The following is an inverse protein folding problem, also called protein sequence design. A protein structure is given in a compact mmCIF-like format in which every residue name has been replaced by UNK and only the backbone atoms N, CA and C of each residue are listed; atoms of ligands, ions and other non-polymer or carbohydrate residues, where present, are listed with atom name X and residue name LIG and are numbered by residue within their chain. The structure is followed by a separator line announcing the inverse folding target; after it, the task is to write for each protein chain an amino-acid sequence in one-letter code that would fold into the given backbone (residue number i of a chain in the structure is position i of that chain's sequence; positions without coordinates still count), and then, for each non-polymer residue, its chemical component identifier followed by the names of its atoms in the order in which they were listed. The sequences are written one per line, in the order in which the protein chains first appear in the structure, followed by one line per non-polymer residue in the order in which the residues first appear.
data_IF_897297668371
#
_entry.id   IF_897297668371
#
_cell.length_a   1.000
_cell.length_b   1.000
_cell.length_c   1.000
_cell.angle_alpha   90.00
_cell.angle_beta   90.00
_cell.angle_gamma   90.00
#
_symmetry.space_group_name_H-M   'P 1'
#
loop_
_entity.id
_entity.type
_entity.pdbx_description
1 polymer ?
#
# COMPACT_ATOMS: atom_id res chain seq x y z
N UNK A 1 -4.95 -6.19 7.44
CA UNK A 1 -5.49 -6.85 8.94
C UNK A 1 -4.88 -6.85 9.78
N UNK A 2 -3.17 -6.46 10.37
CA UNK A 2 -2.53 -5.86 11.03
C UNK A 2 -3.20 -4.43 11.84
N UNK A 3 -4.07 -3.54 10.96
CA UNK A 3 -4.23 -2.25 11.55
C UNK A 3 -5.88 -1.92 10.99
N UNK A 4 -6.67 -3.49 11.05
CA UNK A 4 -8.00 -3.10 10.66
C UNK A 4 -8.84 -2.58 12.27
N UNK A 5 -9.51 -1.81 12.34
CA UNK A 5 -10.12 -1.78 13.83
C UNK A 5 -11.26 -2.50 13.85
N UNK A 6 -12.03 -3.24 12.79
CA UNK A 6 -13.18 -4.24 13.04
C UNK A 6 -12.62 -5.29 13.27
N UNK A 7 -11.03 -5.76 13.31
CA UNK A 7 -10.99 -7.48 13.60
C UNK A 7 -11.74 -7.75 14.89
N UNK A 8 -11.96 -9.10 14.12
CA UNK A 8 -12.87 -9.85 15.37
C UNK A 8 -12.44 -10.05 16.47
N UNK A 9 -10.65 -10.31 16.61
CA UNK A 9 -9.73 -10.93 17.82
C UNK A 9 -9.90 -12.44 17.14
N UNK A 10 -10.61 -13.03 17.01
CA UNK A 10 -10.74 -14.57 16.97
C UNK A 10 -11.81 -14.96 15.57
N UNK A 11 -11.59 -15.78 15.03
CA UNK A 11 -12.75 -16.20 13.68
C UNK A 11 -13.62 -17.01 14.19
N UNK A 12 -14.97 -17.35 14.14
CA UNK A 12 -15.59 -18.90 14.63
C UNK A 12 -15.81 -20.00 13.87
N UNK A 13 -15.43 -19.71 12.92
CA UNK A 13 -14.96 -20.81 11.89
C UNK A 13 -14.36 -19.91 10.66
N UNK A 14 -14.27 -21.01 9.24
CA UNK A 14 -13.60 -20.49 8.40
C UNK A 14 -14.76 -19.71 7.45
N UNK A 15 -16.05 -19.40 7.75
CA UNK A 15 -16.92 -18.77 6.65
C UNK A 15 -16.72 -17.38 7.46
N UNK A 16 -17.07 -17.39 8.57
CA UNK A 16 -16.47 -16.07 9.27
C UNK A 16 -15.41 -15.37 9.02
N UNK A 17 -14.21 -15.74 8.80
CA UNK A 17 -12.95 -15.47 8.27
C UNK A 17 -12.75 -15.01 6.86
N UNK A 18 -13.52 -15.75 5.66
CA UNK A 18 -13.96 -15.35 4.56
C UNK A 18 -14.39 -14.09 4.40
N UNK A 19 -15.86 -14.14 5.17
CA UNK A 19 -16.47 -12.85 4.56
C UNK A 19 -15.82 -12.20 5.26
N UNK A 20 -15.19 -11.61 6.82
CA UNK A 20 -14.62 -10.73 7.08
C UNK A 20 -13.57 -9.90 6.02
N UNK A 21 -12.51 -11.36 5.67
CA UNK A 21 -11.45 -10.88 4.89
C UNK A 21 -12.22 -10.40 3.57
N UNK A 22 -12.97 -10.89 2.97
CA UNK A 22 -13.62 -10.25 1.99
C UNK A 22 -14.02 -8.63 1.94
N UNK A 23 -14.65 -8.04 3.15
CA UNK A 23 -15.13 -6.78 3.53
C UNK A 23 -13.82 -6.50 3.95
N UNK A 24 -12.82 -6.52 4.67
CA UNK A 24 -11.49 -6.11 5.06
C UNK A 24 -11.31 -5.77 3.30
N UNK A 25 -11.10 -6.43 2.42
CA UNK A 25 -9.90 -6.35 0.95
C UNK A 25 -10.56 -5.62 -0.09
N UNK A 26 -11.91 -5.82 0.44
CA UNK A 26 -12.60 -4.59 -0.77
C UNK A 26 -12.66 -3.35 0.05
N UNK A 27 -12.90 -2.76 1.39
CA UNK A 27 -12.38 -1.62 1.92
C UNK A 27 -11.12 -1.04 1.61
N UNK A 28 -10.10 -2.32 1.59
CA UNK A 28 -8.92 -1.53 1.43
C UNK A 28 -8.38 -1.36 0.37
N UNK A 29 -8.92 -1.35 -1.04
CA UNK A 29 -8.56 -1.36 -2.70
C UNK A 29 -9.21 -0.74 -3.48
N UNK A 30 -10.98 -0.45 -2.88
CA UNK A 30 -11.75 0.40 -3.12
C UNK A 30 -11.89 2.04 -2.91
N UNK A 31 -12.83 2.69 -2.78
CA UNK A 31 -13.12 3.57 -3.03
C UNK A 31 -12.64 4.59 -1.18
N UNK A 32 -12.96 3.27 -0.52
CA UNK A 32 -13.12 3.82 0.63
C UNK A 32 -11.97 3.73 1.56
N UNK A 33 -10.74 3.41 0.85
CA UNK A 33 -9.42 3.89 2.15
C UNK A 33 -8.66 4.09 1.03
N UNK A 34 -8.03 5.65 1.19
CA UNK A 34 -7.39 5.94 0.59
C UNK A 34 -5.66 5.61 1.40
N UNK A 35 -4.92 5.91 0.65
CA UNK A 35 -2.97 5.20 0.84
C UNK A 35 -2.73 6.00 0.82
N UNK A 36 -1.90 6.30 1.93
CA UNK A 36 -1.04 7.13 2.29
C UNK A 36 0.46 7.20 1.10
N UNK A 37 0.48 6.11 0.46
CA UNK A 37 2.27 5.65 -0.04
C UNK A 37 1.56 5.66 -1.58
N UNK A 38 0.58 5.65 -1.60
CA UNK A 38 -0.34 6.38 -2.79
C UNK A 38 -0.47 7.47 -2.94
N UNK A 39 -0.13 8.44 -2.70
CA UNK A 39 -0.26 9.60 -2.57
C UNK A 39 -1.91 9.97 -1.87
N UNK A 40 -2.38 9.13 -1.38
CA UNK A 40 -4.06 9.76 -1.49
C UNK A 40 -4.50 8.80 -2.16
N UNK A 41 -4.80 8.04 -3.46
CA UNK A 41 -5.57 7.54 -4.03
C UNK A 41 -5.82 5.75 -3.55
N UNK A 42 -6.30 5.51 -4.08
CA UNK A 42 -6.69 3.64 -4.03
C UNK A 42 -6.28 2.82 -4.71
N UNK A 43 -5.84 1.70 -4.82
CA UNK A 43 -5.61 0.52 -5.35
C UNK A 43 -6.07 0.36 -6.26
N UNK A 44 -7.40 0.76 -6.13
CA UNK A 44 -8.25 0.11 -7.69
C UNK A 44 -7.96 1.93 -8.49
N UNK A 45 -7.85 2.63 -8.20
CA UNK A 45 -7.80 4.13 -9.12
C UNK A 45 -6.25 3.62 -9.30
N UNK A 46 -5.18 3.17 -9.09
CA UNK A 46 -4.19 3.05 -9.49
C UNK A 46 -3.94 1.98 -10.61
N UNK A 47 -4.37 0.75 -10.20
CA UNK A 47 -4.45 -0.49 -11.09
C UNK A 47 -5.53 0.15 -12.45
N UNK A 48 -6.71 0.53 -12.13
CA UNK A 48 -7.69 1.18 -13.30
C UNK A 48 -7.19 2.07 -14.17
N UNK A 49 -6.11 2.96 -13.75
CA UNK A 49 -5.51 4.42 -14.43
C UNK A 49 -6.68 5.21 -13.98
N UNK A 50 -7.55 5.11 -13.22
CA UNK A 50 -8.42 6.53 -12.75
C UNK A 50 -7.79 7.38 -12.57
N UNK A 51 -6.77 6.85 -11.59
CA UNK A 51 -6.30 7.95 -10.81
C UNK A 51 -5.79 9.84 -11.63
N UNK A 52 -5.75 9.44 -12.89
CA UNK A 52 -5.73 10.62 -13.36
C UNK A 52 -6.67 11.59 -13.44
N UNK A 53 -7.81 11.33 -13.80
CA UNK A 53 -8.70 12.01 -14.15
C UNK A 53 -8.73 12.21 -12.71
N UNK A 54 -8.98 11.95 -11.91
CA UNK A 54 -8.86 12.07 -10.06
C UNK A 54 -7.90 13.31 -9.81
N UNK A 55 -6.52 13.22 -10.44
CA UNK A 55 -5.57 14.23 -10.60
C UNK A 55 -5.72 15.43 -11.12
N UNK A 56 -6.68 15.07 -11.82
CA UNK A 56 -7.50 16.51 -12.63
C UNK A 56 -8.35 17.57 -11.76
N UNK A 57 -9.08 16.24 -11.14
CA UNK A 57 -10.12 17.77 -9.61
C UNK A 57 -9.32 17.71 -8.77
N UNK A 58 -8.27 16.72 -8.30
CA UNK A 58 -7.77 17.02 -6.94
C UNK A 58 -6.70 18.45 -7.40
N UNK A 59 -6.26 18.51 -8.74
CA UNK A 59 -5.18 19.93 -9.13
C UNK A 59 -6.20 21.42 -9.24
N UNK A 60 -7.67 21.40 -9.60
CA UNK A 60 -8.49 22.10 -9.79
C UNK A 60 -9.17 22.42 -8.42
N UNK A 61 -9.31 21.52 -7.37
CA UNK A 61 -9.52 22.28 -6.09
C UNK A 61 -8.43 23.00 -5.82
N UNK A 62 -6.98 22.55 -5.73
CA UNK A 62 -5.63 23.29 -5.24
C UNK A 62 -5.54 24.82 -6.22
N UNK A 63 -5.85 24.56 -7.34
CA UNK A 63 -5.61 25.56 -7.76
C UNK A 63 -6.97 26.91 -7.31
N UNK A 64 -8.43 26.24 -6.80
CA UNK A 64 -8.98 27.11 -6.54
C UNK A 64 -9.03 27.86 -5.06
N UNK A 65 -8.18 26.76 -4.07
CA UNK A 65 -7.68 27.10 -3.00
C UNK A 65 -6.40 28.53 -3.17
N UNK A 66 -6.05 28.00 -3.89
CA UNK A 66 -4.49 29.14 -3.94
C UNK A 66 -4.67 30.47 -4.45
N UNK A 67 -6.01 30.32 -5.93
CA UNK A 67 -6.44 31.75 -5.99
C UNK A 67 -7.05 32.23 -4.73
N UNK A 68 -8.02 31.47 -4.15
CA UNK A 68 -8.17 32.69 -2.64
C UNK A 68 -7.70 32.77 -1.82
N UNK A 69 -6.50 32.13 -1.37
CA UNK A 69 -5.71 32.72 -0.50
C UNK A 69 -4.37 32.33 -0.67
N UNK A 70 -3.33 33.05 -1.68
CA UNK A 70 -2.07 32.62 -2.47
C UNK A 70 -1.28 33.05 -1.17
N UNK A 71 -1.72 33.55 0.22
CA UNK A 71 -0.40 34.11 1.03
C UNK A 71 -0.27 33.09 2.73
N UNK A 72 -1.73 32.08 2.02
CA UNK A 72 -1.22 30.85 2.59
C UNK A 72 -0.53 29.38 2.27
N UNK A 73 0.07 29.94 0.83
CA UNK A 73 0.90 29.12 0.03
C UNK A 73 2.55 29.87 -0.21
N UNK A 74 3.20 29.53 1.01
CA UNK A 74 4.47 30.35 1.08
C UNK A 74 5.43 29.60 0.11
N UNK A 75 5.05 28.52 -0.55
CA UNK A 75 5.83 27.81 -1.34
C UNK A 75 5.52 28.05 -2.66
N UNK A 76 4.41 28.71 -3.07
CA UNK A 76 4.00 29.12 -4.05
C UNK A 76 2.37 27.77 -4.71
N UNK A 77 1.75 28.18 -5.79
CA UNK A 77 0.79 27.52 -6.27
C UNK A 77 1.15 25.66 -6.10
N UNK A 78 0.30 25.68 -5.42
CA UNK A 78 0.48 23.99 -5.01
C UNK A 78 0.29 23.03 -6.56
N UNK A 79 1.06 21.66 -6.52
CA UNK A 79 0.62 20.89 -6.97
C UNK A 79 0.53 19.00 -6.80
N UNK A 80 -0.44 18.68 -7.26
CA UNK A 80 -0.67 16.77 -6.96
C UNK A 80 0.15 16.30 -7.24
N UNK A 81 0.24 15.08 -5.93
CA UNK A 81 1.56 14.26 -6.29
C UNK A 81 0.92 13.31 -6.82
N UNK A 82 1.26 12.83 -8.15
CA UNK A 82 0.32 11.01 -9.19
C UNK A 82 0.84 10.05 -8.14
N UNK A 83 0.65 8.95 -8.03
CA UNK A 83 0.98 7.54 -7.42
C UNK A 83 2.12 7.36 -7.85
N UNK A 84 3.41 6.71 -7.11
CA UNK A 84 4.76 6.32 -7.45
C UNK A 84 4.09 5.43 -8.71
N UNK A 85 5.19 5.24 -9.79
CA UNK A 85 5.13 4.38 -10.72
C UNK A 85 5.86 2.97 -10.43
N UNK A 86 6.18 2.69 -9.24
CA UNK A 86 7.21 1.13 -8.70
C UNK A 86 6.91 1.54 -7.25
N UNK A 87 6.86 0.26 -6.50
CA UNK A 87 6.66 0.36 -4.82
C UNK A 87 7.38 -0.92 -5.32
N UNK A 88 8.04 -1.57 -3.90
CA UNK A 88 8.89 -2.87 -3.45
C UNK A 88 8.22 -3.11 -1.77
N UNK A 89 8.39 -4.19 -1.58
CA UNK A 89 8.01 -4.25 0.02
C UNK A 89 9.38 -4.64 0.10
N UNK A 90 10.39 -5.69 -0.48
CA UNK A 90 11.80 -5.64 -0.54
C UNK A 90 12.26 -5.82 -1.53
N UNK A 91 12.89 -4.57 -2.00
CA UNK A 91 13.74 -4.41 -3.09
C UNK A 91 15.10 -5.31 -3.31
N UNK A 92 15.19 -6.32 -4.42
CA UNK A 92 16.02 -6.69 -4.79
C UNK A 92 17.47 -6.07 -5.11
N UNK A 93 18.47 -5.49 -4.83
CA UNK A 93 19.50 -4.74 -5.53
C UNK A 93 19.94 -5.71 -6.79
N UNK A 94 20.70 -4.87 -7.70
CA UNK A 94 21.38 -5.15 -8.88
C UNK A 94 22.81 -6.08 -7.85
N UNK A 95 23.12 -5.80 -6.77
CA UNK A 95 24.20 -6.70 -6.40
C UNK A 95 23.34 -8.30 -5.48
N UNK A 96 22.16 -8.46 -5.22
CA UNK A 96 22.01 -9.71 -4.37
C UNK A 96 21.20 -10.40 -5.48
N UNK A 97 21.15 -9.63 -6.72
CA UNK A 97 21.07 -10.42 -8.15
C UNK A 97 22.25 -11.54 -8.25
N UNK A 98 23.58 -10.69 -8.51
CA UNK A 98 24.31 -11.17 -8.55
C UNK A 98 25.73 -12.14 -8.14
N UNK A 99 25.49 -11.79 -6.49
CA UNK A 99 25.54 -13.01 -5.35
C UNK A 99 24.87 -13.96 -4.81
N UNK A 100 23.55 -13.77 -5.87
CA UNK A 100 22.60 -15.04 -6.03
C UNK A 100 21.42 -14.80 -4.96
N UNK A 101 20.32 -14.44 -5.52
CA UNK A 101 18.99 -14.55 -4.54
C UNK A 101 19.21 -15.67 -2.93
N UNK A 102 19.52 -15.35 -1.83
CA UNK A 102 19.55 -15.52 -0.91
C UNK A 102 17.90 -16.02 -0.21
N UNK A 103 17.70 -17.61 -1.04
CA UNK A 103 16.06 -17.93 -0.95
C UNK A 103 15.70 -18.63 0.47
N UNK A 104 16.89 -17.92 1.47
CA UNK A 104 16.66 -18.78 2.86
C UNK A 104 16.31 -17.86 3.95
N UNK A 105 14.88 -17.60 4.33
CA UNK A 105 14.64 -16.46 5.33
C UNK A 105 14.96 -17.10 6.42
N UNK A 106 15.95 -16.02 7.19
CA UNK A 106 16.80 -16.53 8.63
C UNK A 106 15.03 -16.65 9.74
N UNK A 107 14.37 -17.27 9.59
CA UNK A 107 13.98 -17.68 10.77
C UNK A 107 14.45 -18.26 11.83
N UNK A 108 14.61 -17.14 13.26
CA UNK A 108 15.51 -17.84 14.29
C UNK A 108 14.44 -19.19 14.72
N UNK A 109 13.59 -19.23 14.56
CA UNK A 109 12.50 -20.63 15.56
C UNK A 109 12.82 -21.82 14.65
N UNK A 110 13.61 -21.67 13.25
CA UNK A 110 13.44 -22.97 12.46
C UNK A 110 14.41 -24.04 12.64
N UNK A 111 15.44 -24.04 13.89
CA UNK A 111 15.38 -24.95 15.35
C UNK A 111 14.36 -25.57 16.18
N UNK A 112 13.70 -24.33 16.41
CA UNK A 112 12.69 -24.92 17.43
C UNK A 112 11.59 -25.61 16.62
N UNK A 113 11.29 -25.24 14.92
CA UNK A 113 10.31 -26.26 14.50
C UNK A 113 10.63 -27.48 13.56
N UNK A 114 12.33 -28.04 14.30
CA UNK A 114 12.93 -29.13 13.79
C UNK A 114 13.15 -29.12 12.04
N UNK A 115 13.51 -28.01 11.85
CA UNK A 115 13.83 -27.89 10.97
C UNK A 115 15.41 -28.31 10.45
N UNK A 116 15.90 -29.69 9.64
CA UNK A 116 17.35 -29.99 9.55
C UNK A 116 16.85 -29.58 8.15
N UNK A 117 17.87 -28.52 7.49
CA UNK A 117 18.80 -27.92 6.34
C UNK A 117 19.04 -29.36 5.67
N UNK A 118 18.86 -29.85 4.72
CA UNK A 118 19.09 -30.90 3.69
C UNK A 118 20.55 -30.43 3.20
N UNK A 119 21.78 -30.31 3.66
CA UNK A 119 23.37 -30.05 3.06
C UNK A 119 23.09 -30.79 1.36
N UNK A 120 23.52 -29.59 0.92
CA UNK A 120 23.90 -30.08 -0.88
C UNK A 120 25.58 -31.05 -0.45
#
# INVERSE_FOLDING_TARGET
MKYQPDYPGRFTGATHARQWCNDCYRWANTQQHHHSGLNGYTPEQVLTGAYREVAVTKQAALDLRYAQNPERFVRGRPTVKLPPCEVAINPISDEDIAEGVIDAVNFPTLRAAGHASNGI
#
